data_IF_895152478080
#
_entry.id   IF_895152478080
#
_cell.length_a   1.000
_cell.length_b   1.000
_cell.length_c   1.000
_cell.angle_alpha   90.00
_cell.angle_beta   90.00
_cell.angle_gamma   90.00
#
_symmetry.space_group_name_H-M   'P 1'
#
loop_
_entity.id
_entity.type
_entity.pdbx_description
1 polymer ?
#
# COMPACT_ATOMS: atom_id res chain seq x y z
N UNK A 1 13.56 7.18 -4.33
CA UNK A 1 13.44 6.96 -3.04
C UNK A 1 14.98 6.48 -2.99
N UNK A 2 15.63 6.37 -1.76
CA UNK A 2 16.87 6.18 -1.23
C UNK A 2 16.68 5.36 -0.11
N UNK A 3 17.24 3.99 0.25
CA UNK A 3 17.05 3.14 1.72
C UNK A 3 18.91 3.29 1.75
N UNK A 4 19.16 3.65 2.82
CA UNK A 4 20.63 3.32 3.52
C UNK A 4 20.67 1.98 4.56
N UNK A 5 21.03 1.13 4.65
CA UNK A 5 21.18 0.69 5.90
C UNK A 5 22.09 1.21 6.93
N UNK A 6 21.73 1.62 8.51
CA UNK A 6 22.75 2.00 9.23
C UNK A 6 23.29 0.88 10.53
N UNK A 7 22.38 0.32 10.52
CA UNK A 7 22.45 -0.57 11.43
C UNK A 7 21.93 -2.01 11.06
N UNK A 8 22.86 -3.11 11.38
CA UNK A 8 22.44 -4.89 11.29
C UNK A 8 22.53 -5.49 12.51
N UNK A 9 21.73 -6.63 12.31
CA UNK A 9 21.27 -7.50 13.54
C UNK A 9 22.81 -8.17 14.06
N UNK A 10 23.42 -8.20 15.39
CA UNK A 10 24.93 -8.44 15.66
C UNK A 10 24.66 -9.70 15.84
N UNK A 11 23.64 -10.85 15.69
CA UNK A 11 23.31 -11.89 15.63
C UNK A 11 23.31 -12.42 14.22
N UNK A 12 23.11 -12.14 13.30
CA UNK A 12 23.30 -12.72 11.83
C UNK A 12 21.66 -12.72 11.52
N UNK A 13 20.96 -12.25 12.14
CA UNK A 13 19.61 -12.53 11.93
C UNK A 13 18.83 -11.10 10.99
N UNK A 14 17.94 -11.42 10.04
CA UNK A 14 17.43 -10.08 8.90
C UNK A 14 17.38 -8.56 9.13
N UNK A 15 17.01 -8.39 10.40
CA UNK A 15 17.03 -7.32 11.33
C UNK A 15 18.10 -6.42 10.99
N UNK A 16 17.30 -5.08 10.50
CA UNK A 16 18.37 -3.94 10.16
C UNK A 16 17.38 -2.38 10.52
N UNK A 17 17.84 -1.63 10.73
CA UNK A 17 17.66 -0.41 10.62
C UNK A 17 18.53 0.20 9.49
N UNK A 18 17.66 1.53 9.28
CA UNK A 18 18.11 2.59 8.10
C UNK A 18 17.48 3.64 8.09
N UNK A 19 18.35 4.24 7.16
CA UNK A 19 17.31 6.05 6.62
C UNK A 19 16.61 5.61 5.37
N UNK A 20 15.33 5.55 5.42
CA UNK A 20 14.69 6.18 4.36
C UNK A 20 14.58 7.47 3.59
N UNK A 21 15.25 7.74 2.67
CA UNK A 21 15.04 9.16 2.09
C UNK A 21 13.83 8.85 0.65
N UNK A 22 12.63 9.82 1.42
CA UNK A 22 11.71 10.28 0.22
C UNK A 22 11.65 11.52 -0.07
N UNK A 23 12.08 12.34 -1.23
CA UNK A 23 12.46 13.74 -1.61
C UNK A 23 13.32 14.49 -0.72
N UNK A 24 13.09 15.14 0.01
CA UNK A 24 13.93 16.00 1.16
C UNK A 24 13.69 15.12 2.37
N UNK A 25 12.86 14.66 2.74
CA UNK A 25 12.44 14.55 4.17
C UNK A 25 12.90 12.66 4.15
N UNK A 26 13.87 12.37 5.60
CA UNK A 26 14.55 11.32 5.57
C UNK A 26 13.52 10.87 7.13
N UNK A 27 13.27 9.32 6.62
CA UNK A 27 12.64 8.52 7.70
C UNK A 27 13.79 7.50 8.19
N UNK A 28 13.77 7.75 9.94
CA UNK A 28 14.74 6.40 9.95
C UNK A 28 13.49 5.22 10.64
N UNK A 29 14.33 3.91 10.11
CA UNK A 29 13.47 2.88 9.98
C UNK A 29 14.40 1.71 10.91
N UNK A 30 13.21 0.54 11.59
CA UNK A 30 11.79 0.39 11.33
C UNK A 30 11.00 1.97 11.69
N UNK A 31 10.15 2.00 11.00
CA UNK A 31 9.28 3.25 11.69
C UNK A 31 8.01 2.38 11.61
N UNK A 32 6.74 3.80 12.62
CA UNK A 32 5.66 3.07 12.60
C UNK A 32 4.67 3.78 11.23
N UNK A 33 3.74 3.01 9.87
CA UNK A 33 2.78 4.09 9.35
C UNK A 33 1.27 4.09 9.86
N UNK A 34 1.15 5.19 10.28
CA UNK A 34 -0.07 5.21 11.02
C UNK A 34 -1.25 5.13 9.78
N UNK A 35 -2.44 4.51 10.08
CA UNK A 35 -3.62 4.07 9.68
C UNK A 35 -4.80 5.37 9.19
N UNK A 36 -5.13 5.62 8.19
CA UNK A 36 -5.84 7.05 8.60
C UNK A 36 -7.25 6.67 7.92
N UNK A 37 -7.86 7.38 8.51
CA UNK A 37 -9.42 7.40 7.85
C UNK A 37 -9.91 8.64 7.01
N UNK A 38 -9.70 8.78 5.93
CA UNK A 38 -9.77 9.94 4.98
C UNK A 38 -8.17 10.87 5.00
N UNK A 39 -7.58 10.41 5.29
CA UNK A 39 -6.08 10.93 5.57
C UNK A 39 -6.01 11.47 6.67
N UNK A 40 -6.64 11.27 7.70
CA UNK A 40 -6.45 11.59 9.22
C UNK A 40 -6.29 10.28 10.14
N UNK A 41 -5.45 10.12 11.10
CA UNK A 41 -5.40 9.23 12.30
C UNK A 41 -7.39 9.31 12.68
N UNK A 42 -7.89 8.00 13.49
CA UNK A 42 -8.99 8.30 13.94
C UNK A 42 -9.25 9.38 14.93
N UNK A 43 -10.22 10.40 15.11
CA UNK A 43 -10.81 11.22 16.16
C UNK A 43 -9.35 12.66 16.66
N UNK A 44 -8.15 12.38 15.37
CA UNK A 44 -6.90 12.86 15.17
C UNK A 44 -7.55 14.08 14.41
N UNK A 45 -7.00 15.93 14.58
CA UNK A 45 -7.38 16.54 13.93
C UNK A 45 -5.88 17.04 13.62
N UNK A 46 -5.89 17.73 12.17
CA UNK A 46 -4.57 18.55 11.63
C UNK A 46 -3.53 18.56 12.69
N UNK A 47 -4.11 19.62 13.53
CA UNK A 47 -3.13 20.39 14.78
C UNK A 47 -2.88 19.26 15.55
N UNK A 48 -3.50 18.48 16.03
CA UNK A 48 -3.07 17.47 17.06
C UNK A 48 -2.01 16.35 16.44
N UNK A 49 -2.56 16.07 15.06
CA UNK A 49 -0.92 15.09 14.67
C UNK A 49 -0.05 16.05 14.26
N UNK A 50 -0.14 17.09 13.64
CA UNK A 50 1.44 17.54 13.87
C UNK A 50 2.05 18.65 15.45
N UNK A 51 1.40 18.00 16.36
CA UNK A 51 1.74 18.47 18.07
C UNK A 51 2.18 16.97 18.51
N UNK A 52 2.28 15.94 17.60
CA UNK A 52 2.97 14.68 18.06
C UNK A 52 4.26 14.84 17.71
N UNK A 53 5.02 13.88 18.72
CA UNK A 53 6.87 13.92 18.23
C UNK A 53 6.81 13.38 17.06
N UNK A 54 7.94 13.63 16.11
CA UNK A 54 8.53 13.45 15.10
C UNK A 54 9.80 12.11 15.45
N UNK A 55 9.70 10.89 15.28
CA UNK A 55 9.25 10.84 13.59
C UNK A 55 7.99 9.57 13.63
N UNK A 56 7.41 9.60 14.88
CA UNK A 56 6.29 8.55 15.71
C UNK A 56 5.00 9.28 14.41
N UNK A 57 4.86 10.11 13.93
CA UNK A 57 3.79 10.77 13.16
C UNK A 57 3.70 11.13 12.07
N UNK A 58 5.11 11.00 11.12
CA UNK A 58 5.12 11.26 9.72
C UNK A 58 4.78 10.44 8.70
N UNK A 59 4.74 8.82 8.76
CA UNK A 59 4.53 8.06 7.89
C UNK A 59 2.75 8.04 8.31
N UNK A 60 2.04 8.30 6.97
CA UNK A 60 0.12 7.76 6.92
C UNK A 60 0.08 7.07 5.85
N UNK A 61 -0.87 6.63 6.14
CA UNK A 61 -1.27 5.05 5.36
C UNK A 61 -2.45 5.62 4.73
N UNK A 62 -2.76 6.32 3.93
CA UNK A 62 -3.99 7.04 2.80
C UNK A 62 -4.63 5.70 1.64
N UNK A 63 -6.11 5.34 2.45
CA UNK A 63 -6.40 4.03 1.51
C UNK A 63 -7.13 5.45 0.16
N UNK A 64 -6.91 5.25 -0.75
CA UNK A 64 -7.29 5.68 -2.27
C UNK A 64 -9.07 5.61 -2.25
N UNK A 65 -9.65 4.35 -1.89
CA UNK A 65 -10.62 3.52 -1.80
C UNK A 65 -11.77 4.86 -0.87
N UNK A 66 -11.25 5.46 -0.24
CA UNK A 66 -12.02 6.31 0.83
C UNK A 66 -12.50 7.56 0.11
N UNK A 67 -11.89 7.78 -1.26
CA UNK A 67 -12.08 9.30 -1.83
C UNK A 67 -12.83 8.70 -3.34
N UNK A 68 -13.30 7.39 -3.04
CA UNK A 68 -14.13 7.01 -4.62
C UNK A 68 -15.37 8.06 -4.94
N UNK A 69 -16.05 8.35 -3.71
CA UNK A 69 -16.88 9.25 -3.61
C UNK A 69 -17.13 10.65 -2.97
N UNK A 70 -16.47 10.94 -1.84
CA UNK A 70 -16.28 12.01 -1.07
C UNK A 70 -15.28 12.18 -0.48
N UNK A 71 -14.42 13.45 -0.69
CA UNK A 71 -14.83 14.47 -1.84
C UNK A 71 -14.42 14.15 -3.10
N UNK A 72 -15.16 14.99 -3.89
CA UNK A 72 -14.87 14.84 -5.30
C UNK A 72 -13.21 13.93 -5.87
N UNK A 73 -12.56 13.40 -6.65
CA UNK A 73 -11.07 13.29 -6.87
C UNK A 73 -11.19 14.88 -7.59
N UNK A 74 -11.62 15.58 -8.40
CA UNK A 74 -11.52 16.50 -8.95
C UNK A 74 -11.06 17.96 -7.87
N UNK A 75 -12.20 17.97 -7.12
CA UNK A 75 -11.56 18.61 -5.50
C UNK A 75 -10.26 18.64 -5.53
N UNK A 76 -9.97 17.40 -4.93
CA UNK A 76 -8.67 17.30 -4.59
C UNK A 76 -7.29 17.88 -5.43
N UNK A 77 -7.51 17.37 -6.53
CA UNK A 77 -7.04 17.73 -7.44
C UNK A 77 -6.62 19.21 -7.92
N UNK A 78 -7.61 19.95 -7.67
CA UNK A 78 -8.03 21.35 -8.02
C UNK A 78 -7.25 22.23 -6.73
N UNK A 79 -6.96 21.44 -5.51
CA UNK A 79 -6.55 22.31 -4.54
C UNK A 79 -5.33 22.08 -4.65
N UNK A 80 -4.53 20.90 -5.09
CA UNK A 80 -3.25 20.56 -5.14
C UNK A 80 -3.07 19.24 -4.48
N UNK A 81 -3.68 18.63 -4.11
CA UNK A 81 -3.38 17.09 -3.84
C UNK A 81 -4.42 17.20 -2.16
N UNK A 82 -3.74 15.58 -1.59
CA UNK A 82 -4.19 15.53 -0.50
C UNK A 82 -3.71 16.15 0.95
N UNK A 83 -2.23 16.47 0.81
CA UNK A 83 -1.39 17.40 1.55
C UNK A 83 -1.72 18.70 1.49
N UNK A 84 -2.34 19.27 0.48
CA UNK A 84 -3.05 20.57 0.94
C UNK A 84 -3.94 20.82 1.38
N UNK A 85 -5.22 19.66 0.91
CA UNK A 85 -6.39 19.82 1.31
C UNK A 85 -6.36 19.42 3.06
N UNK A 86 -5.35 18.44 3.54
CA UNK A 86 -5.39 18.10 5.07
C UNK A 86 -4.47 18.99 5.89
N UNK A 87 -3.51 20.11 5.55
CA UNK A 87 -2.53 20.96 5.67
C UNK A 87 -1.36 20.27 6.67
N UNK A 88 -1.17 19.20 5.76
CA UNK A 88 -0.30 18.37 5.93
C UNK A 88 0.77 18.26 5.26
N UNK A 89 1.88 19.35 4.73
CA UNK A 89 2.79 19.64 4.17
C UNK A 89 3.99 18.80 4.28
N UNK A 90 3.89 18.68 5.76
CA UNK A 90 5.63 18.07 6.13
C UNK A 90 5.52 16.51 6.28
N UNK A 91 4.02 16.01 6.14
CA UNK A 91 4.43 14.32 6.45
C UNK A 91 4.24 13.81 5.27
N UNK A 92 4.48 12.06 5.00
CA UNK A 92 4.78 11.53 4.15
C UNK A 92 3.60 10.57 4.04
N UNK A 93 2.84 10.94 2.42
CA UNK A 93 1.81 10.25 2.22
C UNK A 93 2.10 8.58 1.71
N UNK A 94 1.79 7.61 2.12
CA UNK A 94 1.50 5.79 1.78
C UNK A 94 0.31 5.66 1.38
N UNK A 95 0.13 5.49 -0.01
CA UNK A 95 -1.23 5.12 -0.44
C UNK A 95 -0.92 3.90 -0.77
N UNK A 96 -1.98 3.01 -0.05
CA UNK A 96 -2.16 1.76 -0.52
C UNK A 96 -3.56 1.23 -1.12
N UNK A 97 -4.22 0.82 -1.65
CA UNK A 97 -5.37 -0.35 -1.45
C UNK A 97 -5.78 -1.16 -0.01
N UNK A 98 -6.94 -1.21 -0.12
CA UNK A 98 -7.33 -2.53 1.49
C UNK A 98 -6.83 -1.69 2.45
N UNK A 99 -7.76 -0.86 3.37
CA UNK A 99 -7.47 -0.34 4.63
C UNK A 99 -8.38 -1.21 5.32
N UNK A 100 -7.89 -1.71 6.69
CA UNK A 100 -8.44 -3.00 6.96
C UNK A 100 -9.57 -2.48 7.98
N UNK A 101 -10.02 -1.52 7.69
CA UNK A 101 -11.23 -0.82 9.10
C UNK A 101 -12.46 -0.53 7.99
N UNK A 102 -12.70 0.42 7.03
CA UNK A 102 -13.88 0.47 5.95
C UNK A 102 -13.76 0.06 4.67
N UNK A 103 -12.75 -0.46 4.24
CA UNK A 103 -12.28 -0.94 2.56
C UNK A 103 -11.57 -1.96 2.68
N UNK A 104 -12.73 -3.29 2.69
CA UNK A 104 -11.97 -4.84 2.50
C UNK A 104 -11.87 -5.13 1.50
N UNK A 105 -10.84 -5.87 1.16
CA UNK A 105 -10.57 -6.23 0.07
C UNK A 105 -12.25 -7.42 0.08
N UNK A 106 -12.74 -7.46 -1.12
CA UNK A 106 -14.10 -8.57 -1.54
C UNK A 106 -13.40 -9.36 -2.74
N UNK A 107 -13.13 -10.53 -2.42
CA UNK A 107 -11.93 -11.45 -2.95
C UNK A 107 -13.05 -12.34 -4.36
N UNK A 108 -14.11 -12.45 -3.73
CA UNK A 108 -15.27 -13.17 -4.66
C UNK A 108 -15.53 -12.52 -5.89
N UNK A 109 -15.20 -10.68 -5.55
CA UNK A 109 -16.33 -10.30 -6.11
C UNK A 109 -15.08 -9.53 -7.39
N UNK A 110 -14.14 -9.60 -6.81
CA UNK A 110 -12.84 -9.53 -7.54
C UNK A 110 -12.43 -10.45 -9.05
N UNK A 111 -12.31 -9.19 -9.82
CA UNK A 111 -12.23 -10.50 -11.16
C UNK A 111 -11.05 -9.81 -12.26
N UNK A 112 -10.98 -10.44 -13.41
CA UNK A 112 -10.16 -10.01 -14.36
C UNK A 112 -9.80 -8.33 -14.44
N UNK A 113 -10.50 -7.74 -14.45
CA UNK A 113 -10.47 -6.32 -14.99
C UNK A 113 -9.88 -5.30 -13.52
N UNK A 114 -10.17 -5.73 -11.87
CA UNK A 114 -9.88 -4.89 -11.04
C UNK A 114 -10.17 -5.72 -9.67
N UNK A 115 -9.72 -4.96 -8.62
CA UNK A 115 -10.04 -5.67 -7.39
C UNK A 115 -11.77 -5.00 -7.07
N UNK A 116 -12.27 -5.58 -6.16
CA UNK A 116 -13.27 -5.51 -5.38
C UNK A 116 -13.14 -4.85 -4.02
N UNK A 117 -13.90 -3.93 -3.45
CA UNK A 117 -13.89 -3.97 -1.78
C UNK A 117 -14.93 -3.68 -1.22
N UNK A 118 -15.27 -3.90 -0.33
CA UNK A 118 -16.88 -3.28 0.60
C UNK A 118 -16.42 -2.03 1.03
N UNK A 119 -17.40 -1.34 1.06
CA UNK A 119 -16.90 0.34 1.12
C UNK A 119 -18.25 0.45 1.90
N UNK A 120 -18.35 1.58 2.48
CA UNK A 120 -19.45 1.81 3.29
C UNK A 120 -20.79 2.68 2.36
N UNK A 121 -20.02 2.93 1.09
CA UNK A 121 -21.44 3.34 -0.14
C UNK A 121 -21.41 2.13 -0.82
N UNK A 122 -20.94 0.91 -0.35
CA UNK A 122 -21.49 -0.49 -1.18
C UNK A 122 -20.45 -0.72 -1.75
N UNK A 123 -20.41 -2.33 -2.48
CA UNK A 123 -19.68 -2.77 -3.17
C UNK A 123 -18.84 -1.99 -4.48
N UNK A 124 -17.47 -1.96 -4.78
CA UNK A 124 -16.50 -1.19 -5.75
C UNK A 124 -15.78 -1.64 -6.17
N UNK A 125 -15.99 -2.04 -7.22
CA UNK A 125 -15.03 -2.77 -8.72
C UNK A 125 -13.92 -1.38 -8.90
N UNK A 126 -12.37 -1.64 -8.76
CA UNK A 126 -11.41 -0.37 -9.01
C UNK A 126 -10.63 -1.16 -9.77
N UNK A 127 -10.69 -0.57 -10.77
CA UNK A 127 -9.71 -0.88 -11.82
C UNK A 127 -8.17 -0.35 -11.89
N UNK A 128 -7.07 -0.21 -12.73
CA UNK A 128 -5.76 -0.28 -12.91
C UNK A 128 -6.44 1.24 -13.00
N UNK A 129 -6.84 1.42 -14.41
CA UNK A 129 -6.93 2.66 -14.32
C UNK A 129 -7.65 3.97 -13.74
N UNK A 130 -8.74 3.26 -12.67
CA UNK A 130 -9.31 3.92 -11.95
C UNK A 130 -8.82 4.49 -10.97
N UNK A 131 -8.04 3.12 -9.86
CA UNK A 131 -6.67 3.63 -9.19
C UNK A 131 -6.01 4.50 -9.26
N UNK A 132 -5.30 4.35 -10.54
CA UNK A 132 -4.04 5.38 -10.95
C UNK A 132 -4.87 7.00 -11.12
N UNK A 133 -5.88 7.10 -11.86
CA UNK A 133 -6.79 8.41 -11.21
C UNK A 133 -6.55 9.07 -10.18
N UNK A 134 -7.34 7.93 -9.29
CA UNK A 134 -7.03 8.37 -7.83
C UNK A 134 -6.00 8.61 -6.71
N UNK A 135 -4.87 7.62 -7.45
CA UNK A 135 -3.57 8.54 -7.14
C UNK A 135 -2.77 9.40 -7.63
N UNK A 136 -3.33 10.20 -8.80
CA UNK A 136 -2.85 11.27 -9.58
C UNK A 136 -3.75 12.14 -9.08
N UNK A 137 -4.83 12.56 -8.06
CA UNK A 137 -5.75 13.12 -7.71
C UNK A 137 -4.90 13.71 -6.58
N UNK A 138 -4.76 12.49 -5.73
CA UNK A 138 -4.13 12.31 -4.49
C UNK A 138 -2.78 12.60 -3.62
N UNK A 139 -1.75 12.70 -5.10
CA UNK A 139 -0.49 12.99 -5.07
C UNK A 139 0.39 12.05 -3.51
N UNK A 140 -0.39 11.06 -3.52
CA UNK A 140 1.23 10.42 -2.32
C UNK A 140 2.55 10.56 -2.53
N UNK A 141 3.66 10.66 -1.75
CA UNK A 141 4.64 10.64 -1.80
C UNK A 141 5.05 9.04 -2.10
N UNK A 142 4.39 8.05 -1.80
CA UNK A 142 4.67 6.93 -2.42
C UNK A 142 3.49 6.22 -2.73
N UNK A 143 3.14 4.92 -3.41
CA UNK A 143 2.21 4.42 -4.02
C UNK A 143 2.41 2.93 -3.90
N UNK A 144 1.29 1.85 -3.24
CA UNK A 144 1.15 0.62 -3.70
C UNK A 144 0.66 0.38 -4.96
N UNK A 145 1.07 -1.12 -5.34
CA UNK A 145 -0.12 -0.95 -6.51
C UNK A 145 -1.46 -1.77 -6.19
N UNK A 146 -2.45 -2.17 -7.08
CA UNK A 146 -3.39 -2.20 -6.88
C UNK A 146 -2.89 -3.89 -6.84
N UNK A 147 -3.63 -4.54 -5.82
CA UNK A 147 -3.96 -6.42 -5.46
C UNK A 147 -4.92 -7.11 -5.25
N UNK A 148 -4.79 -8.34 -5.98
CA UNK A 148 -5.80 -8.96 -5.80
C UNK A 148 -5.60 -10.14 -4.57
N UNK A 149 -6.01 -9.52 -3.25
CA UNK A 149 -5.93 -9.99 -1.51
C UNK A 149 -6.66 -10.64 -1.74
N UNK A 150 -6.22 -11.83 -1.16
CA UNK A 150 -7.64 -13.05 -1.11
C UNK A 150 -7.28 -13.56 0.28
N UNK A 151 -7.99 -14.35 1.22
CA UNK A 151 -8.44 -15.07 2.23
C UNK A 151 -7.30 -16.23 2.27
N UNK A 152 -6.86 -16.45 3.58
CA UNK A 152 -5.96 -17.79 3.94
C UNK A 152 -6.60 -18.74 3.18
N UNK A 153 -7.93 -19.28 3.38
CA UNK A 153 -8.24 -20.30 2.87
C UNK A 153 -8.37 -20.92 1.69
N UNK A 154 -8.25 -19.71 0.66
CA UNK A 154 -8.55 -19.91 -0.74
C UNK A 154 -8.09 -21.27 -0.84
N UNK A 155 -8.62 -21.96 -2.45
CA UNK A 155 -7.79 -23.34 -2.82
C UNK A 155 -6.33 -22.63 -3.50
N UNK A 156 -5.96 -23.27 -3.92
CA UNK A 156 -4.23 -23.22 -4.78
C UNK A 156 -4.85 -22.24 -6.33
N UNK A 157 -5.74 -22.99 -6.97
CA UNK A 157 -5.81 -22.39 -7.97
C UNK A 157 -6.49 -20.72 -8.09
N UNK A 158 -7.55 -20.22 -6.83
CA UNK A 158 -7.75 -19.19 -6.68
C UNK A 158 -6.45 -18.02 -6.42
N UNK A 159 -5.62 -18.93 -5.56
CA UNK A 159 -4.34 -18.08 -4.81
C UNK A 159 -3.20 -17.78 -5.91
N UNK A 160 -3.25 -18.49 -7.14
CA UNK A 160 -2.63 -18.64 -8.47
C UNK A 160 -3.08 -17.50 -8.95
N UNK A 161 -4.31 -17.42 -9.56
CA UNK A 161 -4.76 -16.49 -10.35
C UNK A 161 -4.90 -15.07 -9.15
N UNK A 162 -4.18 -14.73 -8.08
CA UNK A 162 -4.46 -13.77 -7.58
C UNK A 162 -3.18 -12.90 -7.28
N UNK A 163 -2.51 -13.94 -7.58
CA UNK A 163 -0.49 -13.23 -7.78
C UNK A 163 -0.26 -13.03 -9.48
N UNK A 164 -1.38 -13.98 -10.60
CA UNK A 164 -1.77 -13.42 -11.89
C UNK A 164 -2.20 -11.93 -11.77
N UNK A 165 -3.13 -12.13 -11.52
CA UNK A 165 -3.83 -10.68 -11.57
C UNK A 165 -3.06 -9.31 -10.69
N UNK A 166 -1.99 -9.70 -10.16
CA UNK A 166 -1.89 -8.59 -8.91
C UNK A 166 -0.83 -8.33 -10.20
N UNK A 167 0.33 -9.08 -10.50
CA UNK A 167 1.32 -9.01 -11.85
C UNK A 167 0.77 -7.86 -12.66
N UNK A 168 -0.33 -8.58 -13.22
CA UNK A 168 -0.78 -7.58 -14.50
C UNK A 168 -1.40 -6.19 -13.63
N UNK A 169 -1.94 -6.09 -12.68
CA UNK A 169 -2.32 -4.44 -12.10
C UNK A 169 -0.94 -3.99 -12.26
N UNK A 170 0.20 -4.44 -11.36
CA UNK A 170 1.19 -3.88 -11.23
C UNK A 170 1.48 -3.47 -12.51
N UNK A 171 1.74 -3.89 -13.87
CA UNK A 171 2.63 -3.63 -15.07
C UNK A 171 1.32 -2.34 -15.60
N UNK A 172 0.41 -2.44 -15.45
CA UNK A 172 -0.63 -1.62 -15.86
C UNK A 172 -0.41 -0.07 -14.87
N UNK A 173 -0.56 -0.36 -13.95
CA UNK A 173 -0.08 0.69 -13.03
C UNK A 173 0.76 1.62 -13.20
N UNK A 174 2.39 0.88 -13.32
CA UNK A 174 3.09 1.40 -13.71
C UNK A 174 3.32 1.95 -15.33
N UNK A 175 2.62 1.37 -16.20
CA UNK A 175 2.08 2.05 -17.59
C UNK A 175 1.81 3.39 -17.42
N UNK A 176 0.49 3.34 -16.89
CA UNK A 176 0.17 4.84 -16.44
C UNK A 176 0.64 5.82 -15.73
N UNK A 177 1.54 5.58 -14.67
CA UNK A 177 2.37 6.32 -13.93
C UNK A 177 3.84 6.74 -14.24
N UNK A 178 4.09 6.11 -15.82
CA UNK A 178 5.46 6.11 -16.04
C UNK A 178 5.65 8.11 -16.25
N UNK A 179 4.88 8.94 -16.75
CA UNK A 179 5.52 10.08 -16.73
C UNK A 179 5.13 10.90 -15.49
N UNK A 180 5.08 10.37 -14.29
CA UNK A 180 5.18 11.23 -13.02
C UNK A 180 6.09 11.34 -12.23
N UNK A 181 6.95 9.96 -12.60
CA UNK A 181 7.87 9.88 -11.31
C UNK A 181 8.20 9.62 -10.07
N UNK A 182 7.11 9.53 -10.08
CA UNK A 182 6.22 9.13 -8.26
C UNK A 182 7.08 7.40 -8.05
N UNK A 183 6.62 7.61 -6.70
CA UNK A 183 7.50 6.41 -6.48
C UNK A 183 6.73 5.23 -6.24
N UNK A 184 6.67 3.98 -6.66
CA UNK A 184 5.91 2.94 -6.56
C UNK A 184 6.45 1.93 -5.70
N UNK A 185 5.52 1.27 -5.08
CA UNK A 185 5.81 -0.34 -4.43
C UNK A 185 5.05 -1.45 -5.08
N UNK A 186 6.06 -2.18 -4.91
CA UNK A 186 5.65 -3.26 -5.90
C UNK A 186 4.65 -3.94 -4.58
N UNK A 187 3.24 -4.97 -4.64
CA UNK A 187 2.62 -5.22 -3.89
C UNK A 187 3.02 -7.22 -4.24
N UNK A 188 3.22 -7.50 -3.24
CA UNK A 188 3.53 -8.90 -3.10
C UNK A 188 2.42 -9.49 -2.03
N UNK A 189 1.95 -10.64 -3.07
CA UNK A 189 0.98 -11.84 -2.18
C UNK A 189 0.91 -13.03 -2.46
N UNK A 190 -0.03 -13.76 -2.44
CA UNK A 190 0.00 -15.23 -2.54
C UNK A 190 -0.65 -15.93 -1.38
N UNK A 191 -1.35 -15.24 -0.49
CA UNK A 191 -2.66 -16.34 0.65
C UNK A 191 -1.38 -16.64 1.46
N UNK A 192 -1.97 -17.61 1.88
CA UNK A 192 -0.71 -19.08 2.85
C UNK A 192 0.13 -19.53 2.32
N UNK A 193 0.18 -19.40 0.88
CA UNK A 193 1.37 -20.43 -0.09
C UNK A 193 2.60 -19.62 -0.10
N UNK A 194 3.27 -20.19 0.93
CA UNK A 194 4.85 -19.69 0.27
C UNK A 194 5.79 -20.02 -0.74
N UNK A 195 4.91 -20.73 -1.88
CA UNK A 195 5.51 -21.05 -3.25
C UNK A 195 4.76 -19.44 -3.99
N UNK A 196 3.80 -19.27 -3.76
CA UNK A 196 3.07 -18.36 -4.69
C UNK A 196 3.29 -17.13 -4.10
N UNK A 197 3.63 -17.11 -2.61
CA UNK A 197 4.73 -15.76 -2.38
C UNK A 197 5.93 -15.23 -2.77
N UNK A 198 6.75 -16.73 -2.87
CA UNK A 198 8.12 -16.51 -3.50
C UNK A 198 7.85 -16.07 -5.23
N UNK A 199 7.10 -16.77 -5.63
CA UNK A 199 6.67 -16.16 -6.82
C UNK A 199 6.31 -14.49 -7.36
N UNK A 200 5.28 -14.36 -6.42
CA UNK A 200 5.37 -13.01 -6.55
C UNK A 200 6.84 -12.16 -6.20
N UNK A 201 6.80 -12.50 -5.48
CA UNK A 201 8.17 -11.63 -5.02
C UNK A 201 9.31 -11.77 -5.61
N UNK A 202 9.50 -12.37 -6.72
CA UNK A 202 10.29 -12.41 -7.25
C UNK A 202 10.15 -11.93 -9.23
N UNK A 203 9.06 -12.25 -9.30
CA UNK A 203 8.42 -11.19 -10.33
C UNK A 203 7.80 -9.73 -10.15
N UNK A 204 7.97 -9.19 -9.02
CA UNK A 204 7.79 -7.66 -8.20
C UNK A 204 9.03 -7.50 -8.47
N UNK A 205 10.00 -8.26 -7.90
CA UNK A 205 11.58 -7.43 -7.99
C UNK A 205 12.16 -7.55 -9.49
N UNK A 206 11.40 -8.09 -10.92
CA UNK A 206 11.96 -8.04 -11.57
C UNK A 206 11.18 -6.22 -12.62
N UNK A 207 10.44 -5.71 -12.11
CA UNK A 207 9.53 -4.54 -12.34
C UNK A 207 10.20 -3.18 -11.75
N UNK A 208 10.50 -2.05 -12.45
CA UNK A 208 10.50 -1.03 -12.01
C UNK A 208 10.44 -0.52 -11.56
N UNK A 209 10.09 -0.83 -9.95
CA UNK A 209 9.61 -0.31 -8.52
C UNK A 209 10.85 0.21 -7.51
N UNK A 210 9.79 1.31 -6.71
CA UNK A 210 11.11 1.94 -6.07
C UNK A 210 11.36 0.97 -4.49
N UNK A 211 10.38 -0.03 -4.55
CA UNK A 211 9.63 -0.97 -2.90
C UNK A 211 8.85 -1.81 -3.24
N UNK A 212 9.01 -2.57 -1.78
CA UNK A 212 7.51 -3.40 -1.84
C UNK A 212 7.00 -3.18 -0.82
N UNK A 213 5.87 -3.77 -1.13
CA UNK A 213 4.59 -3.94 -0.12
C UNK A 213 4.08 -4.97 0.28
N UNK A 214 4.45 -5.70 1.08
CA UNK A 214 3.85 -7.25 1.77
C UNK A 214 2.85 -7.08 2.23
N UNK A 215 1.96 -7.54 1.17
CA UNK A 215 0.12 -7.56 1.50
C UNK A 215 -0.43 -8.87 1.56
N UNK A 216 -1.78 -8.86 1.62
CA UNK A 216 -2.41 -10.07 1.77
C UNK A 216 -2.38 -10.80 3.33
N UNK A 217 -1.89 -10.15 4.37
CA UNK A 217 -2.44 -10.48 5.48
C UNK A 217 -3.53 -9.91 6.66
N UNK A 218 -3.68 -10.73 7.54
CA UNK A 218 -4.85 -10.09 8.56
C UNK A 218 -6.28 -10.78 7.75
N UNK A 219 -6.24 -11.46 6.67
CA UNK A 219 -7.43 -12.37 5.96
C UNK A 219 -7.01 -13.94 6.16
N UNK A 220 -7.15 -14.65 7.90
CA UNK A 220 -7.55 -15.58 8.61
C UNK A 220 -5.72 -16.64 8.54
N UNK A 221 -4.73 -15.99 8.31
CA UNK A 221 -4.06 -16.89 8.76
C UNK A 221 -3.45 -16.30 10.01
N UNK A 222 -2.99 -17.92 10.88
CA UNK A 222 -2.38 -17.52 12.02
C UNK A 222 -0.94 -16.54 12.38
N UNK A 223 -0.91 -16.20 13.54
CA UNK A 223 0.24 -15.11 13.75
C UNK A 223 1.52 -16.39 13.02
N UNK A 224 1.91 -17.77 13.36
CA UNK A 224 2.91 -18.66 13.43
C UNK A 224 3.24 -18.79 11.40
N UNK A 225 1.99 -18.66 10.59
CA UNK A 225 1.85 -18.93 9.55
C UNK A 225 2.48 -17.84 8.91
N UNK A 226 2.01 -16.61 9.44
CA UNK A 226 2.71 -14.98 9.24
C UNK A 226 4.19 -14.91 8.99
N UNK A 227 4.93 -15.55 10.12
CA UNK A 227 6.23 -15.21 10.36
C UNK A 227 6.42 -16.10 9.36
N UNK A 228 6.04 -17.83 9.12
CA UNK A 228 6.77 -18.86 8.08
C UNK A 228 6.74 -17.49 6.32
N UNK A 229 5.65 -17.04 5.89
CA UNK A 229 5.63 -16.27 5.02
C UNK A 229 6.11 -15.46 4.80
N UNK A 230 6.12 -14.28 5.67
CA UNK A 230 7.38 -13.45 5.48
C UNK A 230 8.65 -13.75 6.00
N UNK A 231 9.01 -14.33 6.08
CA UNK A 231 10.06 -14.95 6.35
C UNK A 231 10.73 -15.77 4.62
N UNK A 232 9.67 -16.33 4.01
CA UNK A 232 9.81 -16.88 2.48
C UNK A 232 9.96 -15.90 1.50
N UNK A 233 9.70 -14.32 1.76
CA UNK A 233 9.93 -13.18 0.79
C UNK A 233 10.82 -12.17 1.17
N UNK A 234 11.62 -12.22 2.41
CA UNK A 234 12.27 -11.07 2.91
C UNK A 234 13.85 -12.10 3.20
#
# INVERSE_FOLDING_TARGET
MRFAVTKVCASGAKARAGLLQIGSSGVETPALLLSTRKGLPAFMSPDLLSSLPLPDSLLLNVCPTHFIEVPPSKTISNIGGLHRMLGLPDHILVAAAGESTECLPSSDATNKFGASFETPAGRKLVKPSDYMELISCLQPNLWASLADEVPAWVNEKRNKTSVERTLRWLDACIALDAASGRNSLGVVVGGSSIEQRKLCATEVSKRNVSGFWIGGFGLGESVEERCSLLNAVT
#
